data_IF_056426970773
#
_entry.id   IF_056426970773
#
_cell.length_a   1.000
_cell.length_b   1.000
_cell.length_c   1.000
_cell.angle_alpha   90.00
_cell.angle_beta   90.00
_cell.angle_gamma   90.00
#
_symmetry.space_group_name_H-M   'P 1'
#
loop_
_entity.id
_entity.type
_entity.pdbx_description
1 polymer ?
#
# COMPACT_ATOMS: atom_id res chain seq x y z
N UNK A 1 -13.83 10.08 -1.15
CA UNK A 1 -14.42 9.35 -1.97
C UNK A 1 -13.87 9.80 -3.36
N UNK A 2 -13.94 9.89 -4.40
CA UNK A 2 -13.93 10.76 -6.20
C UNK A 2 -14.08 12.16 -5.80
N UNK A 3 -14.84 12.50 -5.74
CA UNK A 3 -15.82 14.12 -5.06
C UNK A 3 -14.93 14.79 -4.40
N UNK A 4 -14.42 13.53 -3.11
CA UNK A 4 -13.59 14.62 -2.13
C UNK A 4 -12.43 14.54 -2.62
N UNK A 5 -11.64 13.71 -3.40
CA UNK A 5 -10.32 13.73 -3.60
C UNK A 5 -10.40 14.90 -4.81
N UNK A 6 -11.19 15.06 -5.70
CA UNK A 6 -11.08 15.94 -6.97
C UNK A 6 -11.04 17.21 -6.18
N UNK A 7 -12.60 17.40 -4.91
CA UNK A 7 -12.26 18.91 -4.18
C UNK A 7 -11.09 19.86 -3.68
N UNK A 8 -10.07 18.50 -3.12
CA UNK A 8 -8.78 18.60 -2.75
C UNK A 8 -8.35 20.41 -3.34
N UNK A 9 -8.51 19.75 -5.70
CA UNK A 9 -7.79 20.97 -6.12
C UNK A 9 -7.94 22.24 -5.86
N UNK A 10 -9.26 22.34 -5.15
CA UNK A 10 -9.81 23.92 -4.41
C UNK A 10 -9.39 24.62 -3.21
N UNK A 11 -8.96 23.34 -2.49
CA UNK A 11 -8.69 23.59 -0.94
C UNK A 11 -7.03 23.85 -1.17
N UNK A 12 -6.45 23.22 -1.36
CA UNK A 12 -4.34 23.25 -1.94
C UNK A 12 -4.44 23.00 -3.76
N UNK A 13 -3.43 23.83 -4.25
CA UNK A 13 -3.70 23.42 -5.72
C UNK A 13 -2.17 22.82 -6.21
N UNK A 14 -1.66 22.36 -4.63
CA UNK A 14 -0.10 21.64 -4.86
C UNK A 14 -0.08 20.32 -4.69
N UNK A 15 -1.24 19.54 -4.48
CA UNK A 15 -1.61 18.61 -3.87
C UNK A 15 -1.62 17.24 -5.13
N UNK A 16 -1.18 16.37 -5.07
CA UNK A 16 -1.48 15.37 -6.35
C UNK A 16 -2.33 14.71 -6.16
N UNK A 17 -3.39 13.99 -6.89
CA UNK A 17 -4.44 13.19 -7.43
C UNK A 17 -3.87 12.11 -7.50
N UNK A 18 -3.79 10.95 -6.94
CA UNK A 18 -3.75 9.68 -6.98
C UNK A 18 -4.55 8.52 -6.65
N UNK A 19 -5.00 7.74 -8.11
CA UNK A 19 -6.46 7.11 -7.32
C UNK A 19 -6.84 6.19 -8.92
N UNK A 20 -7.52 5.24 -8.86
CA UNK A 20 -7.73 4.29 -9.68
C UNK A 20 -9.14 3.75 -9.05
N UNK A 21 -9.88 2.81 -10.25
CA UNK A 21 -10.80 1.90 -10.06
C UNK A 21 -10.82 0.55 -10.83
N UNK A 22 -10.36 -0.52 -10.79
CA UNK A 22 -9.97 -1.48 -11.33
C UNK A 22 -8.79 -1.60 -12.30
N UNK A 23 -7.71 -0.66 -11.33
CA UNK A 23 -6.56 -0.44 -11.99
C UNK A 23 -6.91 0.92 -12.82
N UNK A 24 -7.58 1.34 -13.42
CA UNK A 24 -7.69 2.64 -14.47
C UNK A 24 -7.34 4.17 -13.38
N UNK A 25 -6.45 4.28 -13.87
CA UNK A 25 -6.80 6.12 -13.64
C UNK A 25 -8.05 6.98 -13.52
N UNK A 26 -8.36 7.20 -12.20
CA UNK A 26 -9.72 8.06 -11.95
C UNK A 26 -9.15 9.36 -13.36
N UNK A 27 -11.05 9.92 -14.10
CA UNK A 27 -10.50 11.03 -14.71
C UNK A 27 -10.47 12.21 -13.64
N UNK A 28 -9.32 12.65 -14.24
CA UNK A 28 -9.16 14.39 -13.57
C UNK A 28 -8.10 14.12 -12.28
N UNK A 29 -7.78 13.13 -12.21
CA UNK A 29 -6.18 12.67 -11.66
C UNK A 29 -5.06 12.50 -12.34
N UNK A 30 -3.74 13.03 -11.26
CA UNK A 30 -2.65 13.12 -12.22
C UNK A 30 -2.20 11.27 -12.27
N UNK A 31 -2.39 10.87 -11.30
CA UNK A 31 -1.40 9.55 -11.02
C UNK A 31 -2.51 7.99 -10.93
N UNK A 32 -2.34 7.05 -11.39
CA UNK A 32 -3.23 5.93 -10.92
C UNK A 32 -2.64 5.45 -9.86
N UNK A 33 -2.76 3.94 -10.08
CA UNK A 33 -2.57 3.33 -8.36
C UNK A 33 -0.72 2.10 -8.81
N UNK A 34 -0.80 2.59 -10.34
CA UNK A 34 0.51 1.69 -10.33
C UNK A 34 1.91 2.05 -10.31
N UNK A 35 2.68 1.51 -9.72
CA UNK A 35 4.21 2.15 -8.83
C UNK A 35 4.97 1.93 -10.41
N UNK A 36 5.16 1.56 -11.23
CA UNK A 36 5.98 1.37 -12.45
C UNK A 36 4.72 2.63 -13.27
N UNK A 37 3.97 2.76 -13.67
CA UNK A 37 3.28 3.99 -14.03
C UNK A 37 3.82 5.33 -13.24
N UNK A 38 4.04 5.32 -11.87
CA UNK A 38 4.19 6.94 -11.37
C UNK A 38 5.85 6.55 -11.66
N UNK A 39 6.79 5.95 -11.74
CA UNK A 39 7.58 5.89 -12.42
C UNK A 39 7.79 6.17 -13.93
N UNK A 40 7.25 6.30 -14.51
CA UNK A 40 7.02 6.82 -16.13
C UNK A 40 7.52 7.86 -16.66
N UNK A 41 8.06 8.09 -17.57
CA UNK A 41 8.97 9.43 -18.10
C UNK A 41 7.37 10.51 -18.55
N UNK A 42 7.57 11.67 -17.68
CA UNK A 42 6.47 12.26 -17.72
C UNK A 42 5.28 12.55 -16.61
N UNK A 43 5.78 11.53 -15.59
CA UNK A 43 5.47 12.25 -13.96
C UNK A 43 6.18 12.21 -13.42
N UNK A 44 7.52 12.55 -13.94
CA UNK A 44 8.82 13.44 -12.92
C UNK A 44 8.78 14.68 -12.25
N UNK A 45 8.66 14.83 -11.20
CA UNK A 45 8.26 15.74 -10.76
C UNK A 45 7.28 16.27 -10.33
N UNK A 46 6.33 15.34 -10.49
CA UNK A 46 4.61 15.34 -9.77
C UNK A 46 4.81 15.25 -8.06
N UNK A 47 5.94 13.99 -7.75
CA UNK A 47 6.32 13.90 -6.27
C UNK A 47 7.42 14.05 -6.22
N UNK A 48 7.43 14.92 -5.18
CA UNK A 48 8.98 15.60 -4.65
C UNK A 48 8.98 15.73 -3.10
N UNK A 49 10.06 15.44 -2.23
CA UNK A 49 9.78 15.87 -1.21
C UNK A 49 9.40 17.12 -0.43
N UNK A 50 8.42 16.42 0.54
CA UNK A 50 7.00 17.34 1.24
C UNK A 50 6.16 17.95 0.17
N UNK A 51 5.67 17.19 -0.59
CA UNK A 51 4.45 16.64 -1.69
C UNK A 51 3.29 15.72 -1.06
N UNK A 52 2.37 16.63 -1.23
CA UNK A 52 0.97 15.88 -0.50
C UNK A 52 0.41 15.33 -1.59
N UNK A 53 0.28 13.56 -1.79
CA UNK A 53 -0.82 13.07 -2.29
C UNK A 53 -1.67 12.27 -1.61
N UNK A 54 -2.98 12.77 -2.26
CA UNK A 54 -4.51 12.86 -1.57
C UNK A 54 -4.75 11.37 -2.54
N UNK A 55 -4.19 10.57 -1.61
CA UNK A 55 -4.64 8.90 -2.20
C UNK A 55 -6.11 8.45 -2.55
N UNK A 56 -6.94 8.20 -3.02
CA UNK A 56 -7.99 7.17 -3.61
C UNK A 56 -7.95 5.36 -3.66
N UNK A 57 -7.89 4.47 -3.25
CA UNK A 57 -7.72 3.26 -3.46
C UNK A 57 -9.20 2.74 -3.38
N UNK A 58 -9.42 1.62 -3.82
CA UNK A 58 -10.57 0.83 -3.20
C UNK A 58 -10.21 0.36 -1.80
N UNK A 59 -9.72 -1.23 -1.43
CA UNK A 59 -9.54 -1.87 -0.11
C UNK A 59 -8.78 -1.22 0.74
N UNK A 60 -7.72 -0.89 0.35
CA UNK A 60 -6.41 -0.52 1.40
C UNK A 60 -6.58 0.59 2.19
N UNK A 61 -7.63 1.69 1.84
CA UNK A 61 -7.40 2.91 2.58
C UNK A 61 -8.84 2.92 2.98
N UNK A 62 -9.83 1.80 3.09
CA UNK A 62 -11.00 1.83 3.62
C UNK A 62 -10.54 1.11 5.03
N UNK A 63 -10.08 -0.19 4.90
CA UNK A 63 -9.30 -0.68 6.20
C UNK A 63 -8.22 0.13 6.54
N UNK A 64 -7.46 0.79 6.25
CA UNK A 64 -6.94 2.06 7.02
C UNK A 64 -8.12 2.88 8.20
N UNK A 65 -8.35 3.41 7.50
CA UNK A 65 -9.99 4.44 7.83
C UNK A 65 -10.45 3.73 8.77
N UNK A 66 -11.16 2.15 8.81
CA UNK A 66 -11.99 1.60 9.88
C UNK A 66 -11.02 1.03 11.15
N UNK A 67 -9.50 0.98 10.91
CA UNK A 67 -8.89 0.63 11.85
C UNK A 67 -8.77 1.64 12.73
N UNK A 68 -8.72 2.61 12.50
CA UNK A 68 -8.33 4.22 13.06
C UNK A 68 -9.45 4.40 13.73
N UNK A 69 -10.87 4.30 13.24
CA UNK A 69 -11.86 4.69 14.00
C UNK A 69 -12.24 4.19 14.78
N UNK A 70 -11.49 2.46 15.00
CA UNK A 70 -12.15 1.50 15.42
C UNK A 70 -11.26 1.65 17.02
N UNK A 71 -10.05 2.62 16.61
CA UNK A 71 -9.13 3.21 18.00
C UNK A 71 -7.96 2.30 17.84
N UNK A 72 -7.63 1.91 16.74
CA UNK A 72 -6.16 1.22 16.89
C UNK A 72 -5.23 1.99 16.78
N UNK A 73 -3.94 1.78 17.47
CA UNK A 73 -2.78 2.94 17.57
C UNK A 73 -1.46 1.74 18.44
N UNK A 74 -0.63 2.24 17.40
CA UNK A 74 -0.23 2.57 16.13
C UNK A 74 -1.36 1.43 14.76
N UNK A 75 -1.66 2.59 14.16
CA UNK A 75 -1.72 2.03 12.18
C UNK A 75 -1.02 2.39 11.62
N UNK A 76 -0.74 0.98 11.09
CA UNK A 76 0.59 1.08 9.58
C UNK A 76 0.39 0.69 8.84
N UNK A 77 0.42 0.55 7.11
CA UNK A 77 0.43 -0.10 6.31
C UNK A 77 1.38 -1.58 6.60
N UNK A 78 1.50 -2.66 5.69
CA UNK A 78 1.94 -3.17 5.34
C UNK A 78 2.53 -3.79 4.17
N UNK A 79 3.19 -4.23 3.84
CA UNK A 79 3.88 -4.78 2.25
C UNK A 79 5.06 -5.83 2.87
N UNK A 80 5.38 -6.10 2.07
CA UNK A 80 6.67 -7.25 1.46
C UNK A 80 7.89 -6.30 1.24
N UNK A 81 7.58 -5.45 0.30
CA UNK A 81 8.76 -4.34 0.25
C UNK A 81 9.33 -3.69 1.48
N UNK A 82 8.56 -3.25 2.45
CA UNK A 82 8.77 -2.88 3.52
C UNK A 82 8.63 -3.89 5.07
N UNK A 83 8.87 -5.27 4.49
CA UNK A 83 7.82 -5.88 5.93
C UNK A 83 8.71 -5.84 7.38
N UNK A 84 10.29 -6.47 6.93
CA UNK A 84 11.34 -6.11 7.96
C UNK A 84 11.51 -4.93 8.87
N UNK A 85 11.44 -3.86 7.80
CA UNK A 85 11.35 -2.56 9.02
C UNK A 85 9.84 -2.09 9.41
N UNK A 86 8.85 -2.28 8.91
CA UNK A 86 7.47 -2.65 9.55
C UNK A 86 7.53 -3.30 10.75
N UNK A 87 8.41 -5.02 10.81
CA UNK A 87 8.14 -5.73 11.72
C UNK A 87 9.61 -5.64 12.74
N UNK A 88 10.27 -4.21 12.70
CA UNK A 88 11.56 -3.87 13.22
C UNK A 88 10.68 -2.91 14.15
N UNK A 89 10.10 -1.80 13.43
CA UNK A 89 9.49 -0.56 14.26
C UNK A 89 8.53 -1.24 15.52
N UNK A 90 7.83 -2.43 14.98
CA UNK A 90 6.50 -2.49 16.13
C UNK A 90 7.53 -3.63 17.20
N UNK A 91 8.54 -4.23 16.82
CA UNK A 91 9.04 -4.76 17.48
C UNK A 91 9.93 -3.65 18.59
N UNK A 92 10.66 -2.66 17.99
CA UNK A 92 12.17 -2.24 18.64
C UNK A 92 11.33 -0.98 19.21
N UNK A 93 10.50 -0.21 18.68
CA UNK A 93 10.13 1.27 19.25
C UNK A 93 9.38 0.80 19.81
N UNK A 94 7.72 0.62 18.94
CA UNK A 94 6.67 0.56 19.77
C UNK A 94 6.01 -0.58 20.99
N UNK A 95 6.40 -1.73 20.48
CA UNK A 95 6.53 -2.49 21.50
C UNK A 95 5.00 -3.16 21.87
N UNK A 96 3.74 -3.30 21.62
CA UNK A 96 2.29 -3.15 21.85
C UNK A 96 2.36 -4.90 22.14
N UNK A 97 1.64 -5.11 23.29
CA UNK A 97 1.32 -6.45 23.54
C UNK A 97 0.65 -7.37 22.71
N UNK A 98 -0.41 -6.82 21.90
CA UNK A 98 -1.19 -7.23 20.48
C UNK A 98 -0.88 -6.66 19.01
N UNK A 99 -0.75 -7.66 18.19
CA UNK A 99 -0.58 -6.69 16.84
C UNK A 99 -1.80 -7.60 16.03
N UNK A 100 -2.93 -7.04 15.69
CA UNK A 100 -3.55 -7.45 14.30
C UNK A 100 -3.41 -7.19 13.19
N UNK A 101 -3.19 -7.87 12.37
CA UNK A 101 -3.11 -8.03 11.14
C UNK A 101 -4.33 -8.05 9.77
N UNK A 102 -4.46 -6.77 9.48
CA UNK A 102 -5.67 -7.15 8.54
C UNK A 102 -5.36 -7.01 6.59
N UNK A 103 -5.39 -8.36 6.85
CA UNK A 103 -5.33 -8.79 5.07
C UNK A 103 -6.75 -8.30 4.67
N UNK A 104 -6.57 -6.89 3.77
CA UNK A 104 -7.98 -6.75 3.34
C UNK A 104 -8.23 -7.30 2.18
N UNK A 105 -8.06 -8.46 1.17
CA UNK A 105 -8.37 -8.94 0.04
C UNK A 105 -8.47 -8.05 -1.54
N UNK A 106 -8.95 -8.91 -1.60
CA UNK A 106 -9.58 -8.47 -3.16
C UNK A 106 -10.53 -7.54 -2.95
N UNK A 107 -11.14 -6.35 -3.46
CA UNK A 107 -12.09 -5.16 -3.11
C UNK A 107 -12.49 -5.40 -1.27
N UNK A 108 -11.95 -5.94 -0.13
CA UNK A 108 -12.65 -6.31 0.92
C UNK A 108 -13.17 -7.01 0.89
N UNK A 109 -13.84 -8.20 -0.25
CA UNK A 109 -14.82 -9.00 0.05
C UNK A 109 -14.42 -10.52 0.21
N UNK A 110 -13.24 -10.13 -1.09
CA UNK A 110 -13.03 -11.74 -1.40
C UNK A 110 -11.18 -11.96 -0.39
N UNK A 111 -10.86 -12.98 0.33
CA UNK A 111 -9.34 -13.43 0.65
C UNK A 111 -8.25 -13.00 -0.79
N UNK A 112 -7.51 -12.40 -0.37
CA UNK A 112 -6.56 -12.40 -1.87
C UNK A 112 -5.28 -13.03 -1.56
N UNK A 113 -4.94 -14.10 -1.85
CA UNK A 113 -3.58 -14.84 -2.11
C UNK A 113 -2.37 -13.91 -1.11
N UNK A 114 -1.74 -12.83 -1.98
CA UNK A 114 -0.80 -11.86 -1.99
C UNK A 114 -0.95 -11.49 -0.71
N UNK A 115 -2.04 -10.72 0.41
CA UNK A 115 -2.61 -10.17 0.98
C UNK A 115 -2.63 -11.36 2.68
N UNK A 116 -2.91 -12.82 2.70
CA UNK A 116 -2.72 -13.39 3.46
C UNK A 116 -1.13 -13.98 3.48
N UNK A 117 -0.44 -14.39 2.35
CA UNK A 117 1.20 -14.52 2.63
C UNK A 117 1.35 -13.32 3.55
N UNK A 118 1.30 -11.82 2.80
CA UNK A 118 2.43 -10.91 3.44
C UNK A 118 2.04 -10.91 4.81
N UNK A 119 0.23 -11.28 5.18
CA UNK A 119 -0.12 -11.04 6.63
C UNK A 119 0.87 -12.29 7.69
N UNK A 120 0.93 -13.39 6.67
CA UNK A 120 1.95 -14.82 7.07
C UNK A 120 3.29 -14.21 7.80
N UNK A 121 3.45 -13.52 6.37
CA UNK A 121 5.43 -13.47 6.49
C UNK A 121 6.03 -12.25 7.46
N UNK A 122 4.69 -11.42 7.78
CA UNK A 122 4.55 -10.40 9.20
C UNK A 122 4.51 -10.78 10.47
N UNK A 123 3.52 -11.59 10.40
CA UNK A 123 3.59 -12.69 11.60
C UNK A 123 5.07 -13.05 12.14
N UNK A 124 5.16 -13.83 11.04
CA UNK A 124 6.92 -14.79 11.30
C UNK A 124 7.56 -14.05 11.99
N UNK A 125 7.68 -12.75 11.08
CA UNK A 125 8.64 -11.38 11.78
C UNK A 125 8.67 -10.78 13.18
N UNK A 126 7.24 -10.86 13.22
CA UNK A 126 6.59 -9.92 14.63
C UNK A 126 7.02 -11.29 15.54
N UNK A 127 6.54 -12.71 15.46
CA UNK A 127 6.82 -13.83 16.42
C UNK A 127 8.25 -13.61 16.85
N UNK A 128 9.68 -13.23 15.51
CA UNK A 128 10.34 -13.95 15.63
C UNK A 128 10.91 -15.43 15.18
N UNK A 129 10.02 -15.68 14.66
CA UNK A 129 9.70 -17.39 13.76
C UNK A 129 10.44 -17.05 12.92
N UNK A 130 11.21 -18.35 11.91
CA UNK A 130 12.03 -18.55 10.52
C UNK A 130 11.10 -17.96 9.80
N UNK A 131 11.44 -16.84 9.31
CA UNK A 131 10.62 -15.81 7.51
C UNK A 131 10.68 -17.46 6.75
N UNK A 132 9.17 -17.03 5.98
CA UNK A 132 8.63 -18.13 5.19
C UNK A 132 10.17 -17.95 4.39
N UNK A 133 9.46 -19.16 3.17
CA UNK A 133 11.02 -19.01 2.06
C UNK A 133 10.26 -17.70 0.86
N UNK A 134 10.39 -16.60 0.61
CA UNK A 134 10.29 -15.54 0.24
C UNK A 134 10.22 -15.86 -1.44
N UNK A 135 11.38 -16.28 -1.96
CA UNK A 135 11.23 -17.08 -2.93
C UNK A 135 9.77 -17.99 -3.78
N UNK A 136 9.81 -18.62 -2.79
CA UNK A 136 8.78 -19.78 -2.76
C UNK A 136 7.22 -19.34 -2.53
N UNK A 137 6.83 -18.01 -2.15
CA UNK A 137 5.67 -16.95 -2.13
C UNK A 137 5.97 -16.04 -3.37
N UNK A 138 6.71 -15.58 -3.55
CA UNK A 138 6.46 -15.04 -5.28
C UNK A 138 6.58 -15.49 -5.88
N UNK A 139 6.50 -16.68 -6.40
CA UNK A 139 5.99 -17.60 -7.59
C UNK A 139 5.12 -18.29 -7.22
N UNK A 140 4.18 -18.43 -5.93
CA UNK A 140 3.02 -19.19 -5.33
C UNK A 140 1.81 -17.80 -5.97
N UNK A 141 2.31 -16.51 -5.63
CA UNK A 141 1.26 -15.51 -6.27
C UNK A 141 1.45 -15.39 -7.64
N UNK A 142 2.69 -15.44 -8.59
CA UNK A 142 2.58 -15.51 -9.73
C UNK A 142 1.72 -16.51 -10.18
N UNK A 143 1.21 -17.46 -9.80
CA UNK A 143 0.62 -18.47 -9.99
C UNK A 143 -0.77 -18.38 -9.94
N UNK A 144 -0.96 -17.76 -8.94
CA UNK A 144 -2.44 -16.96 -8.65
C UNK A 144 -3.69 -16.24 -9.29
N UNK A 145 -4.49 -16.34 -9.48
CA UNK A 145 -5.16 -14.87 -10.21
C UNK A 145 -4.79 -13.88 -9.83
N UNK A 146 -4.65 -13.68 -9.04
CA UNK A 146 -4.35 -12.02 -8.36
C UNK A 146 -3.02 -11.94 -8.86
N UNK A 147 -2.15 -12.55 -9.27
CA UNK A 147 -0.45 -12.24 -10.28
C UNK A 147 -0.91 -12.44 -11.69
N UNK A 148 -1.46 -13.74 -12.18
CA UNK A 148 -1.74 -13.83 -13.29
C UNK A 148 -1.62 -12.55 -14.02
N UNK A 149 -2.80 -11.63 -13.49
CA UNK A 149 -3.49 -10.46 -14.42
C UNK A 149 -2.27 -9.27 -14.52
N UNK A 150 -0.81 -9.36 -13.89
CA UNK A 150 0.04 -8.57 -14.59
C UNK A 150 0.94 -9.17 -15.20
N UNK A 151 0.40 -10.05 -16.46
CA UNK A 151 1.49 -10.83 -17.20
C UNK A 151 -0.20 -11.20 -17.91
N UNK A 152 -1.24 -10.76 -17.99
CA UNK A 152 -2.05 -10.66 -19.14
C UNK A 152 -1.97 -9.58 -20.25
N UNK A 153 -1.54 -10.02 -21.18
CA UNK A 153 -1.44 -8.13 -22.03
C UNK A 153 -2.91 -7.65 -22.64
N UNK A 154 -3.93 -8.46 -22.31
CA UNK A 154 -5.60 -7.83 -22.49
C UNK A 154 -5.51 -6.83 -21.56
N UNK A 155 -4.94 -6.57 -20.00
CA UNK A 155 -5.28 -6.30 -18.96
C UNK A 155 -4.03 -4.99 -19.19
N UNK A 156 -3.92 -3.84 -19.93
CA UNK A 156 -2.78 -2.74 -19.69
C UNK A 156 -2.94 -2.06 -19.01
N UNK A 157 -3.79 -1.91 -17.98
CA UNK A 157 -3.69 -1.39 -17.08
C UNK A 157 -2.82 -2.22 -15.62
N UNK A 158 -2.47 -3.05 -15.73
CA UNK A 158 -1.60 -4.10 -14.46
C UNK A 158 -0.30 -4.30 -15.10
N UNK A 159 0.62 -3.43 -15.73
CA UNK A 159 1.80 -3.77 -16.31
C UNK A 159 2.51 -4.59 -15.55
N UNK A 160 3.31 -5.66 -15.72
CA UNK A 160 4.37 -7.00 -15.65
C UNK A 160 5.27 -6.52 -14.27
N UNK A 161 5.35 -4.92 -14.72
CA UNK A 161 6.76 -4.24 -13.80
C UNK A 161 6.23 -3.91 -12.62
N UNK A 162 4.73 -3.87 -12.62
CA UNK A 162 4.59 -3.38 -11.14
C UNK A 162 4.25 -4.87 -9.75
N UNK A 163 4.31 -6.21 -10.72
CA UNK A 163 4.38 -7.31 -9.94
C UNK A 163 5.49 -7.22 -9.20
N UNK A 164 6.87 -7.20 -10.09
CA UNK A 164 8.05 -6.97 -9.02
C UNK A 164 8.32 -5.77 -7.88
N UNK A 165 7.75 -4.52 -8.74
CA UNK A 165 8.05 -3.54 -7.79
C UNK A 165 6.31 -3.83 -6.72
N UNK A 166 5.45 -4.69 -6.21
CA UNK A 166 4.93 -4.72 -5.41
C UNK A 166 5.37 -6.27 -4.67
N UNK A 167 6.12 -7.32 -5.09
CA UNK A 167 6.46 -8.53 -4.59
C UNK A 167 7.77 -8.48 -4.34
N UNK A 168 9.17 -7.64 -4.31
CA UNK A 168 10.21 -7.50 -3.99
C UNK A 168 10.14 -7.10 -2.29
N UNK A 169 10.93 -8.19 -1.81
CA UNK A 169 11.23 -8.44 -0.09
C UNK A 169 12.30 -6.85 0.48
N UNK A 170 11.67 -5.71 1.00
CA UNK A 170 12.46 -5.23 1.92
C UNK A 170 13.41 -3.90 1.09
N UNK A 171 12.69 -3.56 -0.03
CA UNK A 171 13.64 -2.77 -0.53
C UNK A 171 13.60 -1.60 -0.14
N UNK A 172 12.85 -1.36 0.88
CA UNK A 172 12.41 0.01 1.57
C UNK A 172 13.10 -0.05 3.58
N UNK A 173 13.48 0.72 3.98
CA UNK A 173 14.02 0.53 5.49
C UNK A 173 13.09 1.41 6.39
N UNK A 174 12.19 1.84 5.56
CA UNK A 174 10.98 2.23 6.61
C UNK A 174 9.36 1.82 6.43
N UNK A 175 9.39 1.79 7.93
CA UNK A 175 7.18 1.48 7.75
C UNK A 175 6.81 2.57 7.43
N UNK A 176 5.90 2.54 7.28
CA UNK A 176 4.45 3.66 6.88
C UNK A 176 3.29 4.02 7.79
N UNK A 177 3.09 4.93 8.92
CA UNK A 177 2.54 5.20 9.39
C UNK A 177 1.24 6.02 9.66
N UNK A 178 -0.02 6.02 9.58
CA UNK A 178 -0.97 6.38 9.92
C UNK A 178 -1.29 7.46 10.92
N UNK A 179 -0.97 8.84 10.39
CA UNK A 179 -1.19 9.77 12.10
C UNK A 179 -2.08 10.88 11.42
N UNK A 180 -2.77 11.86 12.49
CA UNK A 180 -3.54 12.54 12.18
C UNK A 180 -2.83 13.85 11.91
N UNK A 181 -3.20 14.47 10.70
CA UNK A 181 -2.97 15.94 10.59
C UNK A 181 -4.03 16.85 10.61
N UNK A 182 -3.84 17.97 10.71
CA UNK A 182 -5.42 19.05 11.13
C UNK A 182 -5.50 19.70 9.74
N UNK A 183 -4.47 19.65 8.76
CA UNK A 183 -5.20 20.24 7.43
C UNK A 183 -5.30 18.64 6.65
N UNK A 184 -5.27 17.96 6.60
CA UNK A 184 -5.40 16.83 5.34
C UNK A 184 -6.19 15.59 6.79
N UNK A 185 -6.20 15.73 7.18
CA UNK A 185 -7.05 14.47 8.49
C UNK A 185 -5.96 13.50 8.46
N UNK A 186 -6.13 11.95 7.90
CA UNK A 186 -5.07 10.96 8.09
C UNK A 186 -4.17 11.08 7.14
N UNK A 187 -3.02 11.18 6.90
CA UNK A 187 -1.61 11.22 6.38
C UNK A 187 -0.96 9.67 6.43
N UNK A 188 -0.34 9.13 6.11
CA UNK A 188 0.79 8.45 5.86
C UNK A 188 1.90 8.89 6.03
N UNK A 189 2.75 8.35 7.05
CA UNK A 189 4.05 8.99 7.06
C UNK A 189 5.21 7.98 7.42
N UNK A 190 6.85 8.27 6.80
CA UNK A 190 7.48 7.05 6.62
C UNK A 190 8.14 7.16 8.34
N UNK A 191 8.36 6.20 8.90
CA UNK A 191 8.64 5.70 10.24
C UNK A 191 9.77 4.65 10.12
N UNK A 192 10.80 5.20 11.07
CA UNK A 192 12.50 4.44 11.02
C UNK A 192 12.23 3.62 12.37
#
# INVERSE_FOLDING_TARGET
TEAEALSWRDRDRDVVLAGERGGIRLPGFDLGNSPSFIREEGNDGLLSDGSVLIHRTSAGTQGLLAAVEAGADPVLTGSFVNAGATARYLREVVRPDEVSIVAMGYEGFEAALEDTLCAEFLRSLLLAEQAPDFPAIKERIRQDATGLRFFDESLPQYPEADFDACIDLDIFDFSVLASRDDSYGICLKAVK
#
